data_IF_835028890804
#
_entry.id   IF_835028890804
#
_cell.length_a   1.000
_cell.length_b   1.000
_cell.length_c   1.000
_cell.angle_alpha   90.00
_cell.angle_beta   90.00
_cell.angle_gamma   90.00
#
_symmetry.space_group_name_H-M   'P 1'
#
loop_
_entity.id
_entity.type
_entity.pdbx_description
1 polymer ?
#
# COMPACT_ATOMS: atom_id res chain seq x y z
N UNK A 1 -2.53 14.69 -4.32
CA UNK A 1 -3.97 13.18 -3.33
C UNK A 1 -3.19 13.12 -2.10
N UNK A 2 -4.16 12.48 -1.17
CA UNK A 2 -3.98 12.04 -0.08
C UNK A 2 -5.12 11.02 0.24
N UNK A 3 -4.86 9.66 1.16
CA UNK A 3 -5.00 9.08 0.99
C UNK A 3 -5.05 8.23 2.99
N UNK A 4 -5.90 7.75 3.54
CA UNK A 4 -6.21 6.68 4.65
C UNK A 4 -5.93 5.59 4.83
N UNK A 5 -5.10 5.04 5.84
CA UNK A 5 -4.53 4.04 5.60
C UNK A 5 -5.07 3.10 6.85
N UNK A 6 -5.87 2.12 6.26
CA UNK A 6 -6.52 1.06 7.54
C UNK A 6 -6.19 -0.43 7.06
N UNK A 7 -5.19 -0.48 8.39
CA UNK A 7 -4.66 -1.82 8.79
C UNK A 7 -5.86 -2.89 8.76
N UNK A 8 -5.84 -3.90 7.87
CA UNK A 8 -6.49 -4.94 8.00
C UNK A 8 -5.89 -6.06 8.77
N UNK A 9 -4.84 -6.12 8.64
CA UNK A 9 -3.92 -7.42 9.45
C UNK A 9 -2.68 -6.64 9.89
N UNK A 10 -1.82 -7.43 10.24
CA UNK A 10 -0.64 -7.60 10.41
C UNK A 10 0.19 -9.05 11.19
N UNK A 11 1.47 -9.30 10.58
CA UNK A 11 2.01 -10.55 10.80
C UNK A 11 3.23 -9.72 12.07
N UNK A 12 4.16 -11.10 11.90
CA UNK A 12 5.47 -10.35 12.66
C UNK A 12 6.54 -10.30 11.26
N UNK A 13 5.98 -10.36 10.05
CA UNK A 13 6.56 -10.21 8.98
C UNK A 13 6.48 -9.27 7.75
N UNK A 14 4.97 -9.11 8.17
CA UNK A 14 4.14 -8.20 7.33
C UNK A 14 2.71 -7.49 7.54
N UNK A 15 1.99 -6.63 6.72
CA UNK A 15 1.43 -5.43 7.26
C UNK A 15 0.46 -5.32 5.93
N UNK A 16 -0.39 -5.30 5.80
CA UNK A 16 -1.58 -4.88 4.85
C UNK A 16 -2.41 -4.02 5.26
N UNK A 17 -2.66 -2.79 4.44
CA UNK A 17 -3.63 -1.62 4.59
C UNK A 17 -4.69 -1.39 3.27
N UNK A 18 -5.59 -0.99 3.64
CA UNK A 18 -6.71 -0.63 2.76
C UNK A 18 -6.22 1.20 2.11
N UNK A 19 -6.50 1.50 1.59
CA UNK A 19 -6.32 3.11 1.17
C UNK A 19 -7.88 3.21 0.91
N UNK A 20 -8.06 4.24 1.06
CA UNK A 20 -9.38 4.93 0.79
C UNK A 20 -9.16 7.02 0.80
N UNK A 21 -9.77 7.38 0.21
CA UNK A 21 -9.81 8.56 0.05
C UNK A 21 -10.25 9.16 0.74
N UNK A 22 -10.56 10.64 1.03
CA UNK A 22 -10.85 11.22 1.96
C UNK A 22 -12.12 11.47 1.95
N UNK A 23 -13.01 11.13 0.82
CA UNK A 23 -14.48 10.89 0.96
C UNK A 23 -14.91 9.38 1.37
N UNK A 24 -13.89 8.57 1.86
CA UNK A 24 -14.09 7.32 2.33
C UNK A 24 -14.13 5.80 1.22
N UNK A 25 -14.08 6.09 -0.31
CA UNK A 25 -13.61 5.49 -1.13
C UNK A 25 -12.87 5.29 -1.44
N UNK A 26 -12.82 3.38 -1.26
CA UNK A 26 -11.33 2.53 -1.84
C UNK A 26 -10.77 2.59 -3.05
N UNK A 27 -9.44 2.91 -2.98
CA UNK A 27 -8.14 3.85 -3.29
C UNK A 27 -7.68 2.41 -4.21
N UNK A 28 -7.46 1.85 -2.85
CA UNK A 28 -5.87 0.46 -3.51
C UNK A 28 -5.80 -0.47 -2.36
N UNK A 29 -5.07 -1.03 -2.56
CA UNK A 29 -4.24 -1.67 -1.13
C UNK A 29 -2.98 -1.95 -1.21
N UNK A 30 -2.33 -1.41 0.04
CA UNK A 30 -0.56 -1.96 0.46
C UNK A 30 -0.31 -3.40 1.04
N UNK A 31 0.22 -3.46 0.59
CA UNK A 31 1.47 -4.60 1.59
C UNK A 31 2.80 -4.36 1.79
N UNK A 32 2.78 -4.43 2.49
CA UNK A 32 4.51 -4.03 3.49
C UNK A 32 5.13 -5.31 3.88
N UNK A 33 6.03 -5.58 3.37
CA UNK A 33 6.96 -7.02 3.99
C UNK A 33 8.31 -6.67 4.28
N UNK A 34 8.52 -7.11 5.54
CA UNK A 34 9.86 -6.49 6.01
C UNK A 34 10.83 -7.74 6.10
N UNK A 35 11.82 -7.59 5.50
CA UNK A 35 12.83 -8.83 5.54
C UNK A 35 14.06 -8.62 5.95
N UNK A 36 14.38 -9.95 5.98
CA UNK A 36 15.27 -9.88 7.52
C UNK A 36 16.54 -9.50 7.11
N UNK A 37 17.41 -9.04 6.31
CA UNK A 37 18.05 -8.00 6.32
C UNK A 37 17.75 -6.33 6.37
N UNK A 38 16.97 -6.26 6.56
CA UNK A 38 16.35 -4.86 6.95
C UNK A 38 15.62 -3.88 6.11
N UNK A 39 15.66 -4.59 5.01
CA UNK A 39 14.47 -3.92 3.55
C UNK A 39 13.15 -4.55 3.79
N UNK A 40 12.49 -3.02 3.15
CA UNK A 40 10.95 -3.41 3.09
C UNK A 40 10.50 -3.76 1.26
N UNK A 41 10.31 -4.35 0.93
CA UNK A 41 9.33 -4.76 -0.22
C UNK A 41 7.78 -4.22 -0.16
N UNK A 42 7.46 -3.29 -0.82
CA UNK A 42 5.79 -3.06 -0.73
C UNK A 42 4.80 -3.08 -1.95
N UNK A 43 3.74 -3.37 -1.65
CA UNK A 43 3.15 -4.02 -2.99
C UNK A 43 2.17 -3.03 -3.34
N UNK A 44 1.66 -2.41 -3.85
CA UNK A 44 1.07 -0.81 -3.74
C UNK A 44 0.03 -1.15 -5.11
N UNK A 45 -1.27 -1.52 -4.70
CA UNK A 45 -2.11 -1.99 -5.97
C UNK A 45 -3.21 -0.37 -6.01
N UNK A 46 -3.46 0.31 -6.73
CA UNK A 46 -4.38 1.48 -7.09
C UNK A 46 -5.85 0.88 -8.05
N UNK A 47 -6.82 1.35 -7.45
CA UNK A 47 -7.95 1.18 -8.68
C UNK A 47 -7.91 2.19 -9.64
N UNK A 48 -7.53 2.00 -11.09
CA UNK A 48 -7.41 2.53 -11.94
C UNK A 48 -8.47 3.84 -12.00
N UNK A 49 -9.40 3.88 -11.92
CA UNK A 49 -9.53 5.23 -11.56
C UNK A 49 -9.82 6.12 -10.73
N UNK A 50 -9.09 6.10 -10.13
CA UNK A 50 -9.14 6.83 -8.77
C UNK A 50 -7.49 7.37 -8.48
N UNK A 51 -6.39 6.55 -9.37
CA UNK A 51 -5.03 7.37 -9.90
C UNK A 51 -4.94 6.37 -10.94
N UNK A 52 -4.45 7.75 -11.77
CA UNK A 52 -4.08 7.38 -12.63
C UNK A 52 -2.61 8.01 -13.25
N UNK A 53 -1.91 8.66 -12.72
CA UNK A 53 -0.98 9.77 -13.09
C UNK A 53 0.15 9.22 -11.83
N UNK A 54 1.72 9.07 -12.69
CA UNK A 54 2.54 9.19 -12.12
C UNK A 54 2.55 9.94 -11.28
N UNK A 55 2.62 11.75 -11.05
CA UNK A 55 2.60 12.56 -9.79
C UNK A 55 1.56 12.06 -9.09
N UNK A 56 0.29 11.60 -9.05
CA UNK A 56 0.08 10.84 -7.82
C UNK A 56 0.16 9.82 -6.98
N UNK A 57 0.88 9.16 -8.23
CA UNK A 57 1.81 7.44 -7.35
C UNK A 57 2.81 7.68 -6.28
N UNK A 58 3.35 8.90 -7.19
CA UNK A 58 4.76 9.82 -6.12
C UNK A 58 4.07 10.00 -5.12
N UNK A 59 2.89 10.78 -4.77
CA UNK A 59 2.50 11.31 -3.94
C UNK A 59 2.38 10.59 -2.98
N UNK A 60 1.59 9.42 -2.70
CA UNK A 60 1.27 8.25 -2.53
C UNK A 60 2.54 6.99 -1.81
N UNK A 61 3.79 7.49 -2.76
CA UNK A 61 4.68 6.82 -1.82
C UNK A 61 4.78 7.50 -0.90
N UNK A 62 5.18 9.19 -0.73
CA UNK A 62 5.53 9.17 -0.16
C UNK A 62 5.31 9.56 1.04
N UNK A 63 4.27 9.59 1.35
CA UNK A 63 2.70 8.83 2.20
C UNK A 63 3.25 8.18 2.74
N UNK A 64 3.40 6.68 2.47
CA UNK A 64 3.63 5.74 2.34
C UNK A 64 5.11 5.75 3.50
N UNK A 65 5.45 6.13 2.97
CA UNK A 65 7.29 6.50 3.61
C UNK A 65 7.22 7.21 4.46
N UNK A 66 6.69 8.73 5.47
CA UNK A 66 6.80 8.91 6.27
C UNK A 66 5.69 8.73 7.54
N UNK A 67 4.70 7.78 6.64
CA UNK A 67 3.32 7.21 8.05
C UNK A 67 3.52 6.22 7.74
N UNK A 68 4.18 4.99 7.26
CA UNK A 68 4.17 3.91 7.89
C UNK A 68 5.71 3.09 8.18
N UNK A 69 6.26 3.55 7.35
CA UNK A 69 7.94 2.90 7.42
C UNK A 69 9.14 3.93 7.64
N UNK A 70 9.03 4.62 8.89
CA UNK A 70 9.76 5.77 8.95
C UNK A 70 11.41 5.27 9.04
N UNK A 71 11.65 4.07 9.32
CA UNK A 71 12.49 3.27 9.80
C UNK A 71 13.63 2.83 8.52
N UNK A 72 12.86 2.98 7.50
CA UNK A 72 13.20 2.86 5.70
C UNK A 72 13.01 4.00 5.28
N UNK A 73 13.60 3.89 3.92
CA UNK A 73 13.50 5.00 2.77
C UNK A 73 13.83 4.85 1.59
N UNK A 74 13.43 5.26 0.72
CA UNK A 74 14.00 5.34 -0.59
C UNK A 74 15.46 5.59 -0.55
N UNK A 75 15.48 6.81 -0.19
CA UNK A 75 16.67 7.38 -0.55
C UNK A 75 17.93 6.34 -0.28
N UNK A 76 17.39 5.72 1.32
CA UNK A 76 18.51 4.91 1.56
C UNK A 76 18.43 3.63 0.91
N UNK A 77 17.53 3.29 -0.15
CA UNK A 77 18.25 2.17 -1.13
C UNK A 77 17.36 0.60 0.00
N UNK A 78 16.90 1.15 1.10
CA UNK A 78 16.09 -0.33 1.69
C UNK A 78 14.65 -0.28 1.68
N UNK A 79 13.82 0.86 0.92
CA UNK A 79 12.63 0.27 0.79
C UNK A 79 11.96 0.34 -1.19
N UNK A 80 11.58 -0.36 -1.19
CA UNK A 80 11.37 -0.78 -2.80
C UNK A 80 9.31 -1.02 -2.76
N UNK A 81 9.31 -0.12 -4.13
CA UNK A 81 7.46 -0.75 -4.05
C UNK A 81 7.54 -1.22 -5.68
N UNK A 82 6.53 -2.02 -5.78
CA UNK A 82 5.91 -2.28 -6.68
C UNK A 82 4.20 -1.60 -6.90
N UNK A 83 4.07 -1.25 -7.99
CA UNK A 83 2.96 -0.57 -8.36
C UNK A 83 2.22 -1.10 -9.33
N UNK A 84 0.55 -1.14 -9.09
CA UNK A 84 -0.12 -2.30 -10.28
C UNK A 84 -1.38 -1.30 -10.04
N UNK A 85 -1.78 -0.50 -11.21
CA UNK A 85 -3.03 -0.65 -11.12
C UNK A 85 -3.98 -1.30 -12.46
N UNK A 86 -5.69 -1.10 -11.52
CA UNK A 86 -6.18 -2.42 -11.86
C UNK A 86 -7.67 -1.71 -11.79
N UNK A 87 -8.51 -3.36 -11.86
CA UNK A 87 -9.59 -2.98 -11.34
C UNK A 87 -10.13 -4.43 -9.94
N UNK A 88 -10.58 -4.05 -9.03
CA UNK A 88 -10.34 -4.94 -7.96
C UNK A 88 -11.88 -6.04 -8.44
N UNK A 89 -11.97 -6.79 -8.35
CA UNK A 89 -13.21 -7.94 -8.65
C UNK A 89 -13.74 -8.19 -7.36
N UNK A 90 -12.90 -8.62 -6.60
CA UNK A 90 -13.60 -9.18 -5.04
C UNK A 90 -12.89 -10.04 -4.04
N UNK A 91 -13.02 -10.10 -2.89
CA UNK A 91 -12.62 -11.13 -2.01
C UNK A 91 -13.09 -11.95 -2.15
N UNK A 92 -12.40 -13.14 -2.12
CA UNK A 92 -12.99 -14.64 -2.18
C UNK A 92 -12.29 -15.43 -0.90
N UNK A 93 -13.33 -15.80 0.00
CA UNK A 93 -12.51 -16.67 0.91
C UNK A 93 -13.29 -17.60 0.93
N UNK A 94 -13.11 -19.54 1.34
CA UNK A 94 -13.17 -20.21 1.76
C UNK A 94 -13.62 -20.05 3.21
N UNK A 95 -15.20 -19.87 3.25
CA UNK A 95 -15.66 -19.62 4.24
C UNK A 95 -16.61 -20.87 4.68
N UNK A 96 -17.31 -21.22 5.72
CA UNK A 96 -18.02 -22.30 6.10
C UNK A 96 -18.86 -21.78 6.51
N UNK A 97 -20.24 -22.19 6.34
CA UNK A 97 -21.48 -21.70 7.01
C UNK A 97 -22.24 -22.37 6.72
#
# INVERSE_FOLDING_TARGET
MKAKFIRIFRTSSSERFLLHDLTGEEMGMLDLHFLADGTVAGNLFLVASKVTDETGIRVLLEQIDEQLVPAASMEDANLSFTVTQGELVGTFSSEED
#
